data_IF_279990473740
#
_entry.id   IF_279990473740
#
_cell.length_a   1.000
_cell.length_b   1.000
_cell.length_c   1.000
_cell.angle_alpha   90.00
_cell.angle_beta   90.00
_cell.angle_gamma   90.00
#
_symmetry.space_group_name_H-M   'P 1'
#
loop_
_entity.id
_entity.type
_entity.pdbx_description
1 polymer ?
#
# COMPACT_ATOMS: atom_id res chain seq x y z
N UNK A 1 -1.89 14.28 -29.04
CA UNK A 1 -1.81 14.62 -28.54
C UNK A 1 -2.17 13.76 -27.88
N UNK A 2 -1.88 14.02 -28.10
CA UNK A 2 -2.64 13.78 -27.48
C UNK A 2 -2.88 14.28 -26.60
N UNK A 3 -3.12 13.79 -26.66
CA UNK A 3 -4.06 13.79 -26.05
C UNK A 3 -4.20 13.22 -25.25
N UNK A 4 -3.77 13.07 -25.57
CA UNK A 4 -4.55 12.61 -24.76
C UNK A 4 -4.39 12.63 -23.56
N UNK A 5 -4.06 12.79 -24.02
CA UNK A 5 -3.42 12.53 -22.85
C UNK A 5 -4.40 12.83 -21.86
N UNK A 6 -4.11 13.46 -22.35
CA UNK A 6 -4.58 13.48 -21.33
C UNK A 6 -5.93 13.58 -20.50
N UNK A 7 -6.34 13.63 -20.69
CA UNK A 7 -7.19 13.11 -20.15
C UNK A 7 -7.10 13.46 -18.56
N UNK A 8 -6.52 13.27 -18.56
CA UNK A 8 -6.05 13.73 -16.93
C UNK A 8 -5.96 14.66 -17.01
N UNK A 9 -5.80 15.11 -17.67
CA UNK A 9 -5.94 16.40 -17.92
C UNK A 9 -6.65 17.19 -16.90
N UNK A 10 -7.30 16.96 -16.37
CA UNK A 10 -8.18 17.61 -15.82
C UNK A 10 -7.32 17.73 -14.31
N UNK A 11 -6.13 17.60 -14.65
CA UNK A 11 -5.43 18.44 -14.17
C UNK A 11 -4.74 17.35 -12.96
N UNK A 12 -5.02 17.13 -12.23
CA UNK A 12 -4.66 16.36 -10.81
C UNK A 12 -4.23 15.14 -11.04
N UNK A 13 -3.05 14.67 -11.24
CA UNK A 13 -2.95 13.75 -11.05
C UNK A 13 -3.89 12.95 -10.06
N UNK A 14 -4.70 11.84 -11.06
CA UNK A 14 -5.82 11.24 -10.45
C UNK A 14 -5.39 10.27 -9.90
N UNK A 15 -6.02 9.29 -9.13
CA UNK A 15 -5.59 8.11 -8.10
C UNK A 15 -5.24 7.55 -8.97
N UNK A 16 -5.80 6.66 -10.23
CA UNK A 16 -5.40 5.80 -11.37
C UNK A 16 -3.68 5.76 -11.75
N UNK A 17 -3.17 7.32 -11.73
CA UNK A 17 -1.93 7.19 -11.79
C UNK A 17 -0.92 6.47 -10.60
N UNK A 18 -1.38 6.66 -9.36
CA UNK A 18 -0.59 5.87 -8.55
C UNK A 18 -1.03 4.45 -7.97
N UNK A 19 -2.35 4.10 -8.85
CA UNK A 19 -2.42 2.47 -8.83
C UNK A 19 -1.76 1.99 -9.55
N UNK A 20 -1.70 1.04 -9.25
CA UNK A 20 -0.77 -0.75 -9.85
C UNK A 20 -1.45 -1.88 -9.75
N UNK A 21 -2.07 -2.95 -10.52
CA UNK A 21 -2.85 -3.60 -10.61
C UNK A 21 -2.10 -4.60 -9.66
N UNK A 22 -2.27 -5.60 -8.83
CA UNK A 22 -1.79 -6.87 -7.96
C UNK A 22 -1.11 -7.46 -8.41
N UNK A 23 -1.31 -7.95 -9.99
CA UNK A 23 -0.48 -8.61 -10.82
C UNK A 23 0.97 -8.30 -11.43
N UNK A 24 0.62 -7.01 -12.26
CA UNK A 24 1.64 -6.28 -12.16
C UNK A 24 2.80 -6.20 -10.82
N UNK A 25 2.17 -5.82 -9.66
CA UNK A 25 3.19 -5.47 -8.70
C UNK A 25 3.47 -6.42 -8.27
N UNK A 26 3.40 -7.87 -8.32
CA UNK A 26 3.64 -8.93 -8.34
C UNK A 26 5.07 -9.79 -9.28
N UNK A 27 4.83 -9.23 -10.46
CA UNK A 27 5.25 -9.30 -11.44
C UNK A 27 6.86 -8.22 -10.85
N UNK A 28 6.68 -7.30 -10.80
CA UNK A 28 7.49 -6.49 -10.35
C UNK A 28 8.42 -7.19 -9.37
N UNK A 29 7.83 -7.82 -8.45
CA UNK A 29 8.86 -8.10 -7.41
C UNK A 29 9.07 -9.23 -8.27
N UNK A 30 8.76 -9.87 -8.78
CA UNK A 30 9.03 -11.55 -9.11
C UNK A 30 10.72 -10.81 -9.97
N UNK A 31 10.75 -9.95 -10.46
CA UNK A 31 11.71 -9.42 -11.36
C UNK A 31 12.67 -8.65 -10.51
N UNK A 32 12.38 -8.30 -9.10
CA UNK A 32 13.85 -7.78 -8.59
C UNK A 32 13.59 -6.23 -9.05
N UNK A 33 12.20 -5.73 -9.29
CA UNK A 33 12.51 -4.14 -9.64
C UNK A 33 11.41 -3.56 -8.52
N UNK A 34 10.74 -4.15 -8.02
CA UNK A 34 9.89 -3.46 -6.86
C UNK A 34 10.02 -4.05 -5.67
N UNK A 35 9.84 -3.41 -4.77
CA UNK A 35 9.64 -3.62 -3.56
C UNK A 35 8.15 -3.88 -2.64
N UNK A 36 7.17 -4.50 -1.93
CA UNK A 36 6.37 -4.37 -1.74
C UNK A 36 5.97 -4.53 -0.23
N UNK A 37 5.71 -3.26 0.11
CA UNK A 37 5.81 -2.85 1.59
C UNK A 37 4.21 -3.05 1.68
N UNK A 38 3.89 -3.52 2.70
CA UNK A 38 2.64 -4.04 3.85
C UNK A 38 2.38 -3.09 4.78
N UNK A 39 1.65 -2.28 4.73
CA UNK A 39 1.42 -0.91 5.58
C UNK A 39 0.26 -1.31 6.59
N UNK A 40 -0.21 -2.29 6.64
CA UNK A 40 -1.00 -2.37 7.58
C UNK A 40 -0.33 -2.26 9.43
N UNK A 41 -1.33 -2.59 9.95
CA UNK A 41 -1.01 -2.67 11.27
C UNK A 41 -1.10 -4.14 11.67
N UNK A 42 0.59 -4.14 12.67
CA UNK A 42 0.93 -5.67 13.09
C UNK A 42 -0.73 -6.44 13.47
N UNK A 43 -1.55 -5.90 14.16
CA UNK A 43 -3.05 -6.86 14.75
C UNK A 43 -3.49 -7.07 13.52
N UNK A 44 -3.93 -6.63 12.14
CA UNK A 44 -4.73 -6.87 11.00
C UNK A 44 -3.57 -8.36 10.47
N UNK A 45 -2.14 -7.94 10.42
CA UNK A 45 -1.35 -9.66 10.03
C UNK A 45 -1.86 -10.28 10.71
N UNK A 46 -1.80 -10.61 11.84
CA UNK A 46 -1.65 -11.78 12.93
C UNK A 46 -3.21 -12.28 12.81
N UNK A 47 -3.95 -11.50 12.24
CA UNK A 47 -5.83 -11.96 12.28
C UNK A 47 -6.44 -12.87 10.90
N UNK A 48 -5.45 -11.99 9.97
CA UNK A 48 -5.67 -12.05 8.32
C UNK A 48 -4.68 -12.82 7.52
N UNK A 49 -3.39 -12.54 7.62
CA UNK A 49 -2.02 -13.20 7.69
C UNK A 49 -1.33 -11.93 6.98
N UNK A 50 -0.04 -12.57 6.40
CA UNK A 50 1.34 -11.86 5.93
C UNK A 50 0.88 -11.86 4.26
N UNK A 51 1.28 -11.39 3.65
CA UNK A 51 2.25 -11.55 2.07
C UNK A 51 3.15 -12.04 1.96
N UNK A 52 3.34 -13.24 1.49
CA UNK A 52 4.75 -13.81 1.49
C UNK A 52 5.86 -12.18 0.69
N UNK A 53 6.88 -12.29 1.16
CA UNK A 53 7.94 -11.69 0.38
C UNK A 53 7.61 -9.74 0.98
N UNK A 54 6.43 -9.68 1.23
CA UNK A 54 6.53 -8.27 1.93
C UNK A 54 7.18 -7.78 2.93
N UNK A 55 7.53 -6.50 2.97
CA UNK A 55 7.92 -6.11 4.11
C UNK A 55 7.12 -5.13 5.44
N UNK A 56 6.87 -5.54 6.20
CA UNK A 56 5.78 -4.70 7.40
C UNK A 56 6.10 -3.53 7.54
N UNK A 57 5.75 -2.56 7.23
CA UNK A 57 6.02 -1.31 7.45
C UNK A 57 5.22 -0.36 7.52
N UNK A 58 3.99 -0.07 9.06
CA UNK A 58 3.09 0.12 9.35
C UNK A 58 3.07 1.46 8.77
N UNK A 59 2.04 1.86 8.13
CA UNK A 59 1.77 3.74 8.40
C UNK A 59 1.33 4.13 9.73
N UNK A 60 0.45 3.45 9.98
CA UNK A 60 0.37 4.19 11.39
C UNK A 60 -0.44 2.86 12.46
N UNK A 61 -0.20 3.28 13.65
CA UNK A 61 -0.77 2.23 14.67
C UNK A 61 -2.13 2.57 15.36
N UNK A 62 -2.63 1.71 15.62
CA UNK A 62 -4.04 2.25 16.62
C UNK A 62 -3.94 1.38 17.40
N UNK A 63 -4.12 1.71 19.16
CA UNK A 63 -4.21 0.45 19.48
C UNK A 63 -5.04 0.47 20.21
N UNK A 64 -5.22 -0.99 19.48
CA UNK A 64 -6.69 -1.39 19.66
C UNK A 64 -6.84 -2.68 20.43
N UNK A 65 -7.56 -3.19 21.40
CA UNK A 65 -7.83 -4.71 21.92
C UNK A 65 -8.07 -5.33 21.00
N UNK A 66 -7.83 -5.73 20.18
CA UNK A 66 -8.87 -6.57 19.25
C UNK A 66 -8.67 -8.16 19.96
N UNK A 67 -9.80 -8.41 20.56
CA UNK A 67 -9.39 -10.22 20.66
C UNK A 67 -10.50 -11.25 19.76
N UNK A 68 -10.46 -10.50 18.79
CA UNK A 68 -11.36 -10.87 18.05
C UNK A 68 -11.34 -10.87 16.08
N UNK A 69 -11.67 -11.26 15.02
CA UNK A 69 -11.55 -10.99 14.06
C UNK A 69 -12.39 -9.46 13.88
N UNK A 70 -11.68 -8.85 12.82
CA UNK A 70 -12.01 -7.50 12.41
C UNK A 70 -13.88 -7.55 11.72
N UNK A 71 -14.63 -7.23 12.03
CA UNK A 71 -15.87 -6.67 11.42
C UNK A 71 -15.57 -5.75 9.93
N UNK A 72 -16.85 -5.43 9.23
CA UNK A 72 -16.70 -4.81 8.30
C UNK A 72 -16.32 -3.00 9.00
N UNK A 73 -17.38 -2.71 9.93
CA UNK A 73 -17.10 -1.35 10.29
C UNK A 73 -15.66 -1.03 10.98
N UNK A 74 -15.00 -2.26 11.75
CA UNK A 74 -13.94 -2.21 12.10
C UNK A 74 -12.66 -1.73 10.64
N UNK A 75 -12.95 -2.91 10.27
CA UNK A 75 -12.26 -2.32 8.76
C UNK A 75 -12.31 -1.04 8.09
N UNK A 76 -13.36 -0.59 8.19
CA UNK A 76 -13.79 0.60 7.45
C UNK A 76 -12.91 1.87 8.27
N UNK A 77 -12.83 1.47 9.82
CA UNK A 77 -12.44 2.85 10.74
C UNK A 77 -11.18 3.11 10.31
N UNK A 78 -10.70 1.76 9.83
CA UNK A 78 -8.69 1.70 9.90
C UNK A 78 -8.90 2.31 8.31
N UNK A 79 -9.50 1.63 7.48
CA UNK A 79 -9.18 2.13 5.87
C UNK A 79 -9.28 3.44 5.87
N UNK A 80 -10.33 4.54 6.59
CA UNK A 80 -10.32 5.24 6.85
C UNK A 80 -9.80 6.59 7.42
N UNK A 81 -8.74 5.92 8.40
CA UNK A 81 -7.59 6.68 9.36
C UNK A 81 -6.58 6.95 8.82
N UNK A 82 -6.21 7.89 9.04
CA UNK A 82 -4.95 8.86 8.57
C UNK A 82 -3.82 9.02 10.20
N UNK A 83 -2.62 8.96 9.63
CA UNK A 83 -1.63 8.88 10.11
C UNK A 83 -1.57 10.39 10.92
N UNK A 84 -0.82 10.27 12.10
CA UNK A 84 -0.56 11.49 12.48
C UNK A 84 0.92 11.85 11.91
N UNK A 85 1.21 13.61 12.61
CA UNK A 85 2.78 13.58 12.05
C UNK A 85 3.97 12.54 12.58
N UNK A 86 3.60 12.37 13.64
CA UNK A 86 4.90 11.20 14.39
C UNK A 86 4.97 9.66 13.07
N UNK A 87 4.10 9.51 13.13
CA UNK A 87 3.19 8.18 12.54
C UNK A 87 4.01 8.69 11.13
N UNK A 88 3.81 9.62 10.50
CA UNK A 88 4.42 9.78 8.93
C UNK A 88 6.24 9.68 9.26
N UNK A 89 6.14 10.37 10.09
CA UNK A 89 7.84 10.56 10.36
C UNK A 89 8.76 9.23 10.41
N UNK A 90 7.88 8.12 11.25
CA UNK A 90 8.29 7.02 11.67
C UNK A 90 8.12 6.03 10.41
N UNK A 91 7.20 6.17 9.68
CA UNK A 91 7.07 5.32 8.93
C UNK A 91 7.82 5.71 7.60
N UNK A 92 8.52 6.83 7.11
CA UNK A 92 9.31 7.40 6.27
C UNK A 92 10.77 7.55 6.37
N UNK A 93 11.08 7.67 7.99
CA UNK A 93 12.62 7.22 8.34
C UNK A 93 13.15 5.68 7.98
N UNK A 94 11.85 4.89 8.69
CA UNK A 94 11.88 3.15 8.14
C UNK A 94 12.14 2.88 6.59
N UNK A 95 11.37 3.63 6.25
CA UNK A 95 10.96 3.20 4.79
C UNK A 95 12.58 3.47 4.22
N UNK A 96 12.92 4.87 4.21
CA UNK A 96 13.83 4.99 3.52
C UNK A 96 15.45 4.60 4.16
N UNK A 97 15.03 4.30 5.28
CA UNK A 97 16.49 3.44 5.98
C UNK A 97 16.67 2.25 5.48
N UNK A 98 15.95 1.43 4.84
CA UNK A 98 15.80 0.18 4.40
C UNK A 98 16.11 -0.14 2.45
N UNK A 99 15.19 1.19 1.51
CA UNK A 99 15.15 1.55 0.76
C UNK A 99 15.43 2.36 -0.22
N UNK A 100 16.25 3.40 0.76
CA UNK A 100 17.48 4.49 0.52
C UNK A 100 17.15 4.90 -1.45
N UNK A 101 16.08 5.80 -1.30
CA UNK A 101 16.13 6.36 -2.51
C UNK A 101 15.55 6.63 -3.51
N UNK A 102 15.02 7.90 -4.21
CA UNK A 102 13.85 7.91 -4.70
C UNK A 102 13.61 7.36 -5.80
N UNK A 103 14.62 6.47 -6.21
CA UNK A 103 13.95 5.99 -7.57
C UNK A 103 13.95 4.22 -7.41
N UNK A 104 13.67 4.16 -5.63
CA UNK A 104 12.87 2.58 -5.81
C UNK A 104 11.75 2.60 -6.10
N UNK A 105 11.11 1.55 -6.48
CA UNK A 105 9.54 1.46 -6.55
C UNK A 105 8.92 1.06 -5.83
N UNK A 106 8.10 1.56 -4.64
CA UNK A 106 7.47 1.01 -3.62
C UNK A 106 6.14 0.48 -4.07
N UNK A 107 5.65 -0.56 -3.83
CA UNK A 107 5.01 -1.00 -3.94
C UNK A 107 3.81 -1.06 -2.71
N UNK A 108 2.98 -0.38 -2.21
CA UNK A 108 2.36 -0.31 -1.12
C UNK A 108 1.22 -0.86 -0.95
N UNK A 109 1.04 -1.60 -0.55
CA UNK A 109 -0.56 -2.39 -0.02
C UNK A 109 -1.06 -2.63 1.14
N UNK A 110 -2.25 -2.23 1.27
CA UNK A 110 -3.08 -2.35 2.87
C UNK A 110 -3.80 -3.49 2.51
N UNK A 111 -5.31 -3.23 3.04
CA UNK A 111 -6.70 -4.16 3.58
C UNK A 111 -7.28 -4.32 1.92
N UNK A 112 -7.27 -2.61 1.60
CA UNK A 112 -8.43 -2.63 0.71
C UNK A 112 -7.79 -1.61 -0.84
N UNK A 113 -6.81 -1.14 -0.08
CA UNK A 113 -5.94 -0.08 -1.22
C UNK A 113 -6.49 1.10 -0.80
N UNK A 114 -7.18 1.71 0.36
CA UNK A 114 -7.42 3.25 0.60
C UNK A 114 -6.55 3.92 1.50
N UNK A 115 -5.66 3.19 2.34
CA UNK A 115 -4.50 3.32 3.13
C UNK A 115 -3.54 3.33 2.61
N UNK A 116 -3.08 2.37 1.43
CA UNK A 116 -1.79 2.61 0.75
C UNK A 116 -1.67 3.72 -0.33
N UNK A 117 -2.88 4.09 -0.95
CA UNK A 117 -3.27 4.89 -1.92
C UNK A 117 -2.73 6.44 -1.23
N UNK A 118 -3.11 7.17 -0.42
CA UNK A 118 -2.43 8.17 1.28
C UNK A 118 -1.19 7.47 1.00
N UNK A 119 -0.58 6.37 1.11
CA UNK A 119 1.19 6.15 1.62
C UNK A 119 1.55 6.60 0.41
N UNK A 120 0.94 6.31 -0.76
CA UNK A 120 1.88 6.22 -2.60
C UNK A 120 2.07 7.67 -2.32
N UNK A 121 0.60 8.63 -2.17
CA UNK A 121 0.80 10.07 -2.42
C UNK A 121 1.70 10.54 -1.65
N UNK A 122 1.84 10.49 -0.23
CA UNK A 122 2.90 11.08 1.10
C UNK A 122 4.20 10.67 0.31
N UNK A 123 4.38 9.26 0.26
CA UNK A 123 6.32 8.67 -0.31
C UNK A 123 6.70 9.90 -1.70
N UNK A 124 5.70 9.79 -2.89
CA UNK A 124 6.09 10.99 -3.87
C UNK A 124 6.00 12.36 -3.39
N UNK A 125 5.21 12.55 -2.13
CA UNK A 125 5.60 13.70 -2.01
C UNK A 125 6.69 14.17 -1.52
N UNK A 126 7.36 13.18 -0.85
CA UNK A 126 8.72 13.19 0.02
C UNK A 126 9.98 12.62 -0.69
N UNK A 127 9.66 12.76 -1.83
CA UNK A 127 10.90 12.51 -3.00
C UNK A 127 10.83 10.65 -3.53
N UNK A 128 9.94 10.14 -3.28
CA UNK A 128 9.29 8.48 -3.92
C UNK A 128 8.95 8.16 -5.46
N UNK A 129 9.45 8.69 -5.98
CA UNK A 129 8.92 9.19 -7.21
C UNK A 129 7.65 7.54 -7.89
N UNK A 130 8.62 6.74 -7.64
CA UNK A 130 8.10 5.74 -7.91
C UNK A 130 7.19 5.04 -6.97
N UNK A 131 6.61 5.45 -6.16
CA UNK A 131 5.76 5.00 -4.91
C UNK A 131 4.31 4.91 -5.99
N UNK A 132 3.83 3.38 -5.36
CA UNK A 132 2.59 3.07 -6.22
C UNK A 132 1.75 2.18 -5.26
N UNK A 133 0.36 2.65 -5.03
CA UNK A 133 -0.56 1.92 -4.75
C UNK A 133 -1.00 0.33 -5.26
N UNK A 134 -1.07 -0.46 -4.24
CA UNK A 134 -1.60 -2.02 -5.40
C UNK A 134 -2.96 -1.90 -4.75
N UNK A 135 -3.60 -1.69 -5.89
CA UNK A 135 -5.28 -1.66 -6.37
C UNK A 135 -5.97 -2.88 -5.70
N UNK A 136 -6.84 -2.87 -4.70
CA UNK A 136 -7.67 -4.40 -3.96
C UNK A 136 -6.76 -4.59 -3.13
N UNK A 137 -5.68 -4.22 -2.77
CA UNK A 137 -4.58 -4.41 -1.15
C UNK A 137 -4.62 -6.00 -1.25
N UNK A 138 -4.80 -6.65 0.13
CA UNK A 138 -4.63 -7.61 0.59
C UNK A 138 -6.32 -8.28 0.08
N UNK A 139 -7.68 -8.29 0.24
CA UNK A 139 -8.29 -8.76 -0.53
C UNK A 139 -8.25 -9.28 -1.66
N UNK A 140 -7.94 -8.47 -2.78
CA UNK A 140 -7.18 -8.68 -4.05
C UNK A 140 -6.24 -9.99 -3.41
N UNK A 141 -5.08 -10.24 -3.14
CA UNK A 141 -4.46 -11.29 -3.06
C UNK A 141 -5.12 -12.46 -2.72
N UNK A 142 -6.00 -12.27 -1.52
CA UNK A 142 -7.03 -13.37 -0.84
C UNK A 142 -7.62 -14.02 -2.25
N UNK A 143 -8.39 -12.95 -2.71
CA UNK A 143 -8.71 -13.41 -4.33
C UNK A 143 -8.19 -14.57 -4.63
N UNK A 144 -6.92 -13.79 -4.97
CA UNK A 144 -5.98 -15.00 -6.12
C UNK A 144 -5.56 -15.67 -5.33
N UNK A 145 -5.03 -15.90 -4.08
CA UNK A 145 -4.60 -17.14 -3.69
C UNK A 145 -6.07 -18.05 -3.95
N UNK A 146 -7.27 -17.80 -3.39
CA UNK A 146 -8.37 -18.74 -3.65
C UNK A 146 -8.83 -19.29 -4.29
N UNK A 147 -8.47 -18.72 -6.04
CA UNK A 147 -9.15 -19.29 -7.08
C UNK A 147 -7.26 -19.59 -7.74
N UNK A 148 -6.28 -19.88 -7.17
CA UNK A 148 -5.20 -20.65 -7.63
C UNK A 148 -5.71 -21.74 -7.57
N UNK A 149 -4.66 -23.03 -8.39
CA UNK A 149 -5.11 -24.41 -8.32
C UNK A 149 -3.74 -24.77 -7.15
N UNK A 150 -4.45 -25.71 -6.36
CA UNK A 150 -3.45 -26.53 -5.13
C UNK A 150 -2.45 -26.86 -5.74
#
# INVERSE_FOLDING_TARGET
MDSSITPNASGSPGETDLAISLASALELCQLGLGSMVDIRQAFEIELKGAIPGAEHIPLFEVKLLLGHTLTEDEQDVLDAGKPTEIDVQSFFSTLNRLHHGADNIVLCICNSGRRSLYAAKLLRSLGYRKALSVAGGFQAWKKLQATRPA
#
